data_IF_326134863114
#
_entry.id   IF_326134863114
#
_cell.length_a   1.000
_cell.length_b   1.000
_cell.length_c   1.000
_cell.angle_alpha   90.00
_cell.angle_beta   90.00
_cell.angle_gamma   90.00
#
_symmetry.space_group_name_H-M   'P 1'
#
loop_
_entity.id
_entity.type
_entity.pdbx_description
1 polymer ?
#
# COMPACT_ATOMS: atom_id res chain seq x y z
N UNK A 1 -2.05 21.67 -4.80
CA UNK A 1 -2.57 20.66 -3.55
C UNK A 1 -1.12 20.21 -2.51
N UNK A 2 -1.79 20.63 -1.53
CA UNK A 2 -0.39 19.49 -0.69
C UNK A 2 -0.51 18.22 -0.66
N UNK A 3 0.87 17.47 -1.31
CA UNK A 3 0.89 16.20 -1.08
C UNK A 3 0.77 15.25 0.11
N UNK A 4 0.06 14.30 -0.02
CA UNK A 4 -0.55 14.14 1.30
C UNK A 4 0.32 12.47 1.52
N UNK A 5 0.74 13.08 2.70
CA UNK A 5 2.07 11.93 3.11
C UNK A 5 1.31 11.02 4.53
N UNK A 6 1.14 9.58 3.41
CA UNK A 6 0.63 8.56 4.11
C UNK A 6 2.06 7.88 4.80
N UNK A 7 1.53 6.93 5.59
CA UNK A 7 2.59 6.01 6.83
C UNK A 7 2.24 4.64 5.92
N UNK A 8 2.59 3.68 6.15
CA UNK A 8 1.86 2.53 5.81
C UNK A 8 1.20 1.88 6.58
N UNK A 9 1.15 2.62 8.36
CA UNK A 9 0.02 2.44 8.99
C UNK A 9 -1.41 3.26 8.13
N UNK A 10 -1.32 3.84 8.03
CA UNK A 10 -2.34 4.96 7.35
C UNK A 10 -2.95 4.46 6.35
N UNK A 11 -1.69 3.99 5.50
CA UNK A 11 -2.68 3.19 4.14
C UNK A 11 -3.25 1.94 4.39
N UNK A 12 -2.80 1.18 5.67
CA UNK A 12 -3.49 -0.06 5.96
C UNK A 12 -4.82 0.39 6.40
N UNK A 13 -4.79 1.60 7.37
CA UNK A 13 -6.26 2.19 7.87
C UNK A 13 -7.13 2.03 6.72
N UNK A 14 -6.60 3.18 5.15
CA UNK A 14 -7.51 3.92 4.56
C UNK A 14 -7.97 2.74 4.10
N UNK A 15 -7.31 1.79 3.76
CA UNK A 15 -7.52 0.38 2.99
C UNK A 15 -8.40 -0.53 3.69
N UNK A 16 -8.63 -0.41 4.98
CA UNK A 16 -9.23 -1.56 5.71
C UNK A 16 -8.34 -2.92 5.74
N UNK A 17 -7.11 -2.74 5.89
CA UNK A 17 -6.31 -3.64 5.23
C UNK A 17 -5.34 -4.03 6.48
N UNK A 18 -4.96 -5.22 6.38
CA UNK A 18 -4.03 -5.69 7.58
C UNK A 18 -2.86 -5.00 7.29
N UNK A 19 -1.64 -4.61 8.12
CA UNK A 19 -0.55 -3.88 7.76
C UNK A 19 0.52 -4.98 7.39
N UNK A 20 0.45 -5.89 7.65
CA UNK A 20 1.39 -7.31 7.36
C UNK A 20 0.95 -7.12 5.62
N UNK A 21 -0.15 -7.39 5.02
CA UNK A 21 -0.50 -7.80 3.82
C UNK A 21 -0.20 -6.57 2.57
N UNK A 22 -0.40 -5.17 3.67
CA UNK A 22 -0.12 -3.77 2.79
C UNK A 22 1.62 -3.98 2.70
N UNK A 23 2.19 -4.44 3.81
CA UNK A 23 4.05 -4.52 3.90
C UNK A 23 4.56 -5.52 2.13
N UNK A 24 3.51 -6.63 3.04
CA UNK A 24 4.13 -7.66 1.93
C UNK A 24 3.54 -7.15 0.27
N UNK A 25 2.75 -6.79 0.09
CA UNK A 25 2.39 -5.98 -1.22
C UNK A 25 3.57 -4.93 -1.26
N UNK A 26 3.91 -4.01 -0.59
CA UNK A 26 5.06 -3.23 -1.34
C UNK A 26 6.12 -3.76 -1.49
N UNK A 27 6.75 -4.85 -0.24
CA UNK A 27 7.88 -5.27 -0.90
C UNK A 27 7.79 -6.26 -2.27
N UNK A 28 6.41 -7.15 -2.42
CA UNK A 28 6.39 -7.72 -3.72
C UNK A 28 6.14 -7.15 -5.14
N UNK A 29 5.99 -6.07 -4.98
CA UNK A 29 5.46 -5.44 -6.09
C UNK A 29 6.63 -4.15 -6.05
N UNK A 30 7.57 -4.17 -5.38
CA UNK A 30 8.39 -3.03 -5.53
C UNK A 30 8.38 -1.39 -5.46
N UNK A 31 7.28 -1.36 -4.75
CA UNK A 31 6.76 0.23 -4.58
C UNK A 31 7.61 0.71 -3.53
N UNK A 32 8.53 1.78 -4.10
CA UNK A 32 9.81 2.95 -3.42
C UNK A 32 8.65 3.76 -2.70
N UNK A 33 8.85 3.96 -1.27
CA UNK A 33 8.47 5.33 -0.69
C UNK A 33 8.60 6.46 -1.49
N UNK A 34 7.85 7.53 -1.05
CA UNK A 34 7.95 8.79 -1.89
C UNK A 34 9.15 9.37 -1.04
N UNK A 35 9.12 9.33 0.44
CA UNK A 35 10.59 9.87 1.30
C UNK A 35 9.98 9.21 2.64
N UNK A 36 11.02 9.51 3.33
CA UNK A 36 11.63 9.39 4.79
C UNK A 36 11.57 9.84 5.61
N UNK A 37 10.61 10.11 6.47
CA UNK A 37 10.22 10.70 7.52
C UNK A 37 10.93 10.40 8.92
N UNK A 38 11.60 10.86 9.19
CA UNK A 38 12.60 10.53 10.49
C UNK A 38 13.07 8.76 10.27
N UNK A 39 12.24 7.94 10.97
CA UNK A 39 12.24 5.88 10.78
C UNK A 39 11.37 5.46 9.71
N UNK A 40 9.78 6.37 9.70
CA UNK A 40 8.63 6.07 8.79
C UNK A 40 8.75 6.26 7.20
N UNK A 41 8.79 5.30 6.70
CA UNK A 41 8.25 5.55 5.31
C UNK A 41 7.18 5.97 5.03
N UNK A 42 7.34 7.20 4.05
CA UNK A 42 6.04 8.05 4.03
C UNK A 42 5.64 7.76 2.36
N UNK A 43 4.40 7.26 2.25
CA UNK A 43 4.17 7.29 0.73
C UNK A 43 3.13 8.14 0.53
N UNK A 44 2.64 9.09 -1.34
CA UNK A 44 1.98 9.30 -1.63
C UNK A 44 0.40 9.01 -2.21
N UNK A 45 -0.90 9.42 -2.81
CA UNK A 45 -1.88 9.37 -3.05
C UNK A 45 -1.85 8.36 -4.16
N UNK A 46 -0.80 8.64 -4.73
CA UNK A 46 -0.47 7.48 -5.95
C UNK A 46 0.03 6.30 -5.58
N UNK A 47 1.12 6.38 -4.18
CA UNK A 47 1.24 4.95 -4.29
C UNK A 47 0.26 4.33 -3.55
N UNK A 48 -0.45 4.74 -2.88
CA UNK A 48 -2.12 4.26 -2.31
C UNK A 48 -2.69 3.42 -3.66
N UNK A 49 -3.08 4.04 -4.30
CA UNK A 49 -3.64 3.70 -5.25
C UNK A 49 -3.04 2.81 -6.36
N UNK A 50 -1.53 2.33 -6.24
CA UNK A 50 -0.90 1.22 -6.76
C UNK A 50 -0.81 0.40 -5.71
N UNK A 51 -0.85 0.41 -4.12
CA UNK A 51 -1.55 -0.73 -3.51
C UNK A 51 -2.63 -1.42 -3.31
N UNK A 52 -3.91 -0.32 -3.64
CA UNK A 52 -5.06 -0.60 -3.85
C UNK A 52 -5.61 -1.71 -5.06
N UNK A 53 -4.58 -1.17 -5.81
CA UNK A 53 -4.63 -2.12 -7.10
C UNK A 53 -4.40 -3.54 -7.27
N UNK A 54 -3.40 -3.21 -6.50
CA UNK A 54 -2.61 -4.59 -6.41
C UNK A 54 -2.93 -5.76 -5.31
N UNK A 55 -3.69 -5.39 -4.27
CA UNK A 55 -4.39 -6.07 -3.10
C UNK A 55 -5.73 -6.63 -4.29
N UNK A 56 -6.35 -5.77 -4.94
CA UNK A 56 -7.67 -6.28 -5.61
C UNK A 56 -7.03 -7.38 -6.82
N UNK A 57 -5.98 -7.46 -7.44
CA UNK A 57 -5.53 -8.15 -8.53
C UNK A 57 -5.00 -9.31 -7.57
N UNK A 58 -4.61 -9.10 -6.45
CA UNK A 58 -4.05 -10.02 -5.42
C UNK A 58 -5.65 -11.82 -4.81
N UNK A 59 -6.59 -10.65 -4.54
CA UNK A 59 -8.18 -11.16 -3.83
C UNK A 59 -8.22 -11.83 -4.85
N UNK A 60 -8.21 -11.09 -6.47
CA UNK A 60 -9.12 -11.96 -7.94
C UNK A 60 -8.63 -12.77 -8.12
N UNK A 61 -7.43 -13.02 -8.11
CA UNK A 61 -6.48 -14.64 -8.65
C UNK A 61 -7.04 -15.85 -7.28
N UNK A 62 -6.74 -15.01 -5.95
CA UNK A 62 -7.85 -15.72 -5.49
C UNK A 62 -8.62 -16.26 -5.17
N UNK A 63 -9.59 -15.91 -5.15
CA UNK A 63 -11.17 -16.01 -5.05
C UNK A 63 -11.97 -16.92 -7.27
N UNK A 64 -10.46 -16.56 -7.84
CA UNK A 64 -10.97 -17.17 -9.24
C UNK A 64 -10.18 -18.82 -9.57
N UNK A 65 -9.90 -19.23 -8.54
CA UNK A 65 -9.03 -20.83 -8.34
C UNK A 65 -9.78 -21.86 -7.68
N UNK A 66 -11.67 -21.30 -7.64
CA UNK A 66 -12.34 -22.54 -7.24
C UNK A 66 -13.29 -23.04 -8.48
#
# INVERSE_FOLDING_TARGET
MPAIQLTTGMIARRLDEPLHRVTYIIRTRGIEPAAVAGKARVFEEEHLERIAAALRDIDARRDGGG
#
